data_IF_313204862502
#
_entry.id   IF_313204862502
#
_cell.length_a   1.000
_cell.length_b   1.000
_cell.length_c   1.000
_cell.angle_alpha   90.00
_cell.angle_beta   90.00
_cell.angle_gamma   90.00
#
_symmetry.space_group_name_H-M   'P 1'
#
loop_
_entity.id
_entity.type
_entity.pdbx_description
1 polymer ?
#
# COMPACT_ATOMS: atom_id res chain seq x y z
N UNK A 1 -9.81 27.33 59.76
CA UNK A 1 -10.25 26.75 57.96
C UNK A 1 -9.89 28.39 57.25
N UNK A 2 -10.00 29.65 56.96
CA UNK A 2 -10.21 30.59 56.42
C UNK A 2 -8.84 30.64 55.57
N UNK A 3 -7.61 30.64 56.56
CA UNK A 3 -5.91 30.31 55.31
C UNK A 3 -6.02 29.00 54.65
N UNK A 4 -6.47 27.91 54.93
CA UNK A 4 -6.34 26.78 53.89
C UNK A 4 -7.15 27.44 52.73
N UNK A 5 -8.01 28.03 52.69
CA UNK A 5 -8.64 28.30 51.40
C UNK A 5 -8.09 29.77 50.51
N UNK A 6 -7.39 30.21 51.32
CA UNK A 6 -6.91 31.78 50.65
C UNK A 6 -5.59 31.00 49.61
N UNK A 7 -4.40 29.70 50.61
CA UNK A 7 -3.47 29.27 50.07
C UNK A 7 -4.03 28.33 48.90
N UNK A 8 -4.87 28.09 48.84
CA UNK A 8 -5.70 27.33 47.43
C UNK A 8 -6.23 28.22 46.63
N UNK A 9 -6.72 29.38 46.91
CA UNK A 9 -7.42 30.31 46.05
C UNK A 9 -5.74 30.84 45.12
N UNK A 10 -4.45 31.04 45.99
CA UNK A 10 -3.42 32.11 45.76
C UNK A 10 -3.06 30.37 44.33
N UNK A 11 -2.96 29.32 44.41
CA UNK A 11 -2.53 28.25 43.81
C UNK A 11 -2.78 28.16 42.74
N UNK A 12 -3.90 28.40 42.58
CA UNK A 12 -5.28 28.55 41.71
C UNK A 12 -4.90 29.53 40.44
N UNK A 13 -4.82 30.93 40.97
CA UNK A 13 -4.49 32.25 40.30
C UNK A 13 -3.26 31.83 39.66
N UNK A 14 -2.15 31.78 40.27
CA UNK A 14 -0.72 31.19 39.93
C UNK A 14 -0.62 30.02 38.55
N UNK A 15 -1.39 29.11 38.61
CA UNK A 15 -1.38 28.18 37.95
C UNK A 15 -2.13 28.43 36.26
N UNK A 16 -3.35 29.53 36.41
CA UNK A 16 -4.30 29.63 35.69
C UNK A 16 -3.24 30.90 35.03
N UNK A 17 -2.28 31.70 35.84
CA UNK A 17 -1.48 32.74 34.91
C UNK A 17 0.07 31.86 33.89
N UNK A 18 0.29 30.99 34.23
CA UNK A 18 1.23 30.36 34.08
C UNK A 18 0.70 30.21 32.35
N UNK A 19 -0.50 29.02 32.19
CA UNK A 19 -0.85 28.21 31.32
C UNK A 19 -1.59 29.01 30.30
N UNK A 20 -2.17 30.42 31.10
CA UNK A 20 -2.54 31.66 29.86
C UNK A 20 -1.10 32.40 28.88
N UNK A 21 -0.19 32.73 30.07
CA UNK A 21 1.46 33.29 29.15
C UNK A 21 1.70 32.28 28.39
N UNK A 22 1.67 31.10 28.69
CA UNK A 22 2.59 29.98 27.66
C UNK A 22 1.34 29.80 26.67
N UNK A 23 0.28 30.06 26.48
CA UNK A 23 -0.92 29.93 25.28
C UNK A 23 -0.16 31.48 24.49
N UNK A 24 0.02 32.38 25.04
CA UNK A 24 0.13 33.27 24.15
C UNK A 24 1.56 33.21 24.09
N UNK A 25 2.54 32.92 24.00
CA UNK A 25 4.19 33.13 23.84
C UNK A 25 4.50 31.79 23.09
N UNK A 26 4.09 30.73 23.55
CA UNK A 26 4.36 29.37 22.98
C UNK A 26 3.30 28.62 22.05
N UNK A 27 2.13 29.36 21.88
CA UNK A 27 1.18 28.23 20.88
C UNK A 27 1.52 28.34 20.02
N UNK A 28 1.52 27.43 18.80
CA UNK A 28 2.46 27.54 17.61
C UNK A 28 0.45 27.94 17.08
N UNK A 29 0.89 29.20 15.30
CA UNK A 29 0.41 29.00 14.24
C UNK A 29 -0.04 28.53 13.95
N UNK A 30 -1.61 28.34 14.23
CA UNK A 30 -2.61 27.25 12.91
C UNK A 30 -2.38 27.10 11.92
N UNK A 31 -1.83 26.41 11.26
CA UNK A 31 -1.62 26.53 9.61
C UNK A 31 -2.85 27.53 9.33
N UNK A 32 -2.65 27.98 8.59
CA UNK A 32 -3.54 28.87 7.86
C UNK A 32 -3.97 27.82 6.23
N UNK A 33 -4.97 27.26 6.14
CA UNK A 33 -5.29 26.18 4.81
C UNK A 33 -5.61 27.53 3.78
N UNK A 34 -4.14 28.00 2.77
CA UNK A 34 -4.24 28.49 1.72
C UNK A 34 -5.21 27.66 0.34
N UNK A 35 -6.44 28.39 0.91
CA UNK A 35 -7.07 27.81 -0.59
C UNK A 35 -6.96 29.33 -1.44
N UNK A 36 -5.74 28.85 -2.04
CA UNK A 36 -5.65 30.20 -3.69
C UNK A 36 -4.60 29.72 -4.38
N UNK A 37 -5.02 29.22 -5.68
CA UNK A 37 -4.69 29.17 -6.63
C UNK A 37 -3.16 28.84 -7.15
N UNK A 38 -3.25 27.60 -7.04
CA UNK A 38 -1.70 27.18 -7.94
C UNK A 38 -2.05 27.55 -9.50
N UNK A 39 -1.37 28.83 -10.15
CA UNK A 39 -1.35 29.65 -11.90
C UNK A 39 -0.54 27.78 -12.09
N UNK A 40 -1.16 26.99 -13.11
CA UNK A 40 -0.76 26.61 -14.04
C UNK A 40 0.14 26.87 -15.01
N UNK A 41 1.89 26.51 -14.37
CA UNK A 41 2.96 26.43 -15.28
C UNK A 41 3.31 24.96 -15.78
N UNK A 42 2.92 24.90 -17.06
CA UNK A 42 3.56 24.07 -18.06
C UNK A 42 5.14 23.83 -17.46
N UNK A 43 5.17 22.72 -16.73
CA UNK A 43 7.32 21.91 -16.72
C UNK A 43 6.81 20.64 -17.80
N UNK A 44 7.49 20.66 -18.16
CA UNK A 44 7.65 19.85 -19.11
C UNK A 44 7.68 18.11 -18.62
N UNK A 45 6.76 17.33 -18.18
CA UNK A 45 6.86 16.22 -17.36
C UNK A 45 8.10 15.11 -18.19
N UNK A 46 9.15 15.10 -17.80
CA UNK A 46 9.69 13.49 -17.76
C UNK A 46 8.93 12.54 -17.36
N UNK A 47 8.75 11.67 -18.03
CA UNK A 47 7.87 10.21 -17.36
C UNK A 47 8.70 9.27 -16.76
N UNK A 48 9.20 9.00 -15.65
CA UNK A 48 9.84 8.39 -14.84
C UNK A 48 10.15 7.98 -13.79
N UNK A 49 8.75 8.50 -13.53
CA UNK A 49 7.52 7.94 -12.12
C UNK A 49 6.55 6.94 -12.41
N UNK A 50 5.97 6.13 -11.97
CA UNK A 50 4.60 5.19 -11.93
C UNK A 50 3.98 6.45 -11.28
N UNK A 51 2.61 7.28 -12.63
CA UNK A 51 2.48 8.38 -11.86
C UNK A 51 1.20 7.65 -10.90
N UNK A 52 0.78 8.32 -10.07
CA UNK A 52 -0.24 8.27 -9.07
C UNK A 52 -1.72 9.20 -9.62
N UNK A 53 -1.23 9.83 -10.52
CA UNK A 53 -2.64 10.43 -11.22
C UNK A 53 -3.33 9.72 -12.43
N UNK A 54 -3.69 8.82 -12.26
CA UNK A 54 -5.15 8.33 -13.14
C UNK A 54 -5.96 8.02 -12.69
N UNK A 55 -6.95 9.48 -12.07
CA UNK A 55 -7.86 9.77 -11.91
C UNK A 55 -9.46 8.97 -12.71
N UNK A 56 -9.12 7.38 -12.87
CA UNK A 56 -10.33 7.27 -12.89
C UNK A 56 -11.27 7.17 -12.69
N UNK A 57 -12.56 7.77 -13.40
CA UNK A 57 -13.53 7.45 -12.61
C UNK A 57 -13.98 6.20 -13.03
N UNK A 58 -13.68 5.18 -12.38
CA UNK A 58 -14.19 4.18 -12.00
C UNK A 58 -15.72 3.98 -11.61
N UNK A 59 -16.39 3.04 -12.57
CA UNK A 59 -17.53 2.52 -11.96
C UNK A 59 -17.29 2.10 -10.94
N UNK A 60 -17.32 1.74 -9.78
CA UNK A 60 -17.31 0.34 -8.65
C UNK A 60 -18.24 -0.10 -8.65
N UNK A 61 -17.50 -1.31 -8.97
CA UNK A 61 -17.67 -2.66 -9.17
C UNK A 61 -17.59 -3.62 -8.00
N UNK A 62 -18.36 -4.35 -7.79
CA UNK A 62 -18.21 -5.17 -6.67
C UNK A 62 -17.06 -5.90 -6.68
N UNK A 63 -16.38 -6.56 -5.58
CA UNK A 63 -15.53 -7.53 -5.23
C UNK A 63 -15.38 -8.39 -6.06
N UNK A 64 -16.80 -9.23 -6.15
CA UNK A 64 -16.95 -10.68 -6.82
C UNK A 64 -16.77 -10.30 -8.43
N UNK A 65 -17.50 -9.28 -9.08
CA UNK A 65 -17.14 -8.80 -10.23
C UNK A 65 -16.15 -8.38 -10.72
N UNK A 66 -14.96 -7.95 -10.19
CA UNK A 66 -14.08 -7.50 -9.90
C UNK A 66 -12.66 -8.56 -10.38
N UNK A 67 -12.71 -9.75 -9.22
CA UNK A 67 -12.32 -10.74 -9.28
C UNK A 67 -12.58 -11.79 -10.99
N UNK A 68 -13.53 -11.79 -11.55
CA UNK A 68 -13.97 -12.52 -12.80
C UNK A 68 -13.25 -11.92 -13.73
N UNK A 69 -12.74 -10.65 -13.46
CA UNK A 69 -12.34 -9.78 -14.76
C UNK A 69 -10.58 -10.15 -15.35
N UNK A 70 -10.21 -11.42 -15.11
CA UNK A 70 -8.95 -11.28 -14.96
C UNK A 70 -8.37 -12.70 -14.08
N UNK A 71 -7.77 -13.57 -15.26
CA UNK A 71 -7.13 -15.11 -14.60
C UNK A 71 -6.28 -14.59 -13.51
N UNK A 72 -6.42 -15.72 -12.64
CA UNK A 72 -6.17 -15.35 -11.32
C UNK A 72 -5.54 -16.73 -10.86
N UNK A 73 -4.40 -16.66 -9.95
CA UNK A 73 -3.86 -17.86 -9.08
C UNK A 73 -4.39 -17.98 -7.87
N UNK A 74 -4.61 -19.18 -7.14
CA UNK A 74 -5.33 -19.34 -6.30
C UNK A 74 -4.27 -19.27 -5.08
N UNK A 75 -4.03 -18.81 -4.20
CA UNK A 75 -3.48 -19.58 -2.77
C UNK A 75 -3.74 -19.83 -1.81
N UNK A 76 -3.68 -20.55 -1.01
CA UNK A 76 -4.06 -20.95 0.29
C UNK A 76 -3.40 -21.84 0.98
N UNK A 77 -3.02 -21.51 2.95
CA UNK A 77 -2.15 -22.17 3.55
C UNK A 77 -3.26 -22.12 4.92
N UNK A 78 -2.55 -22.41 5.68
CA UNK A 78 -3.67 -22.45 7.30
C UNK A 78 -4.44 -21.35 7.95
N UNK A 79 -3.52 -20.10 7.25
CA UNK A 79 -4.05 -18.68 7.86
C UNK A 79 -4.50 -17.92 6.99
N UNK A 80 -4.09 -18.10 5.92
CA UNK A 80 -5.08 -16.70 4.47
C UNK A 80 -5.36 -17.63 3.16
N UNK A 81 -6.14 -17.78 2.55
CA UNK A 81 -6.77 -17.51 1.00
C UNK A 81 -6.91 -16.53 0.51
N UNK A 82 -6.57 -16.67 -0.53
CA UNK A 82 -6.83 -15.59 -1.80
C UNK A 82 -6.27 -15.55 -3.02
N UNK A 83 -6.12 -14.70 -4.25
CA UNK A 83 -5.54 -15.20 -5.82
C UNK A 83 -4.71 -13.98 -5.68
N UNK A 84 -3.94 -14.32 -6.89
CA UNK A 84 -2.97 -13.48 -7.34
C UNK A 84 -3.81 -13.31 -8.93
N UNK A 85 -3.45 -11.57 -8.98
CA UNK A 85 -4.12 -11.24 -10.71
C UNK A 85 -3.04 -11.30 -11.73
N UNK A 86 -2.77 -12.30 -12.68
CA UNK A 86 -2.55 -12.03 -13.89
C UNK A 86 -1.92 -11.51 -14.48
N UNK A 87 -3.01 -10.50 -14.60
CA UNK A 87 -2.68 -8.67 -15.05
C UNK A 87 -1.99 -8.21 -13.97
N UNK A 88 -0.90 -7.47 -14.56
CA UNK A 88 0.22 -7.03 -13.44
C UNK A 88 0.80 -7.84 -12.51
N UNK A 89 0.69 -8.97 -12.04
CA UNK A 89 0.88 -9.83 -11.46
C UNK A 89 0.57 -9.34 -9.71
N UNK A 90 -0.48 -8.98 -9.61
CA UNK A 90 -0.80 -8.22 -8.26
C UNK A 90 -1.37 -8.98 -7.61
N UNK A 91 -1.17 -8.96 -5.95
CA UNK A 91 -1.66 -9.44 -5.14
C UNK A 91 -2.88 -8.72 -4.08
N UNK A 92 -3.92 -8.72 -5.01
CA UNK A 92 -4.98 -8.19 -4.74
C UNK A 92 -6.21 -8.89 -4.25
N UNK A 93 -6.54 -9.74 -3.82
CA UNK A 93 -7.29 -10.87 -3.06
C UNK A 93 -6.45 -11.55 -1.68
N UNK A 94 -7.03 -11.46 -0.72
CA UNK A 94 -6.65 -12.02 0.64
C UNK A 94 -7.66 -11.79 1.69
N UNK A 95 -8.17 -13.10 2.19
CA UNK A 95 -8.49 -13.00 3.05
C UNK A 95 -8.26 -14.04 4.15
N UNK A 96 -7.80 -13.30 5.54
CA UNK A 96 -7.97 -14.17 6.77
C UNK A 96 -8.83 -15.43 7.10
N UNK A 97 -8.33 -16.81 7.13
CA UNK A 97 -9.39 -17.65 7.63
C UNK A 97 -9.53 -17.45 9.03
N UNK A 98 -8.84 -16.84 10.22
CA UNK A 98 -9.17 -17.06 11.83
C UNK A 98 -9.18 -15.63 12.30
N UNK A 99 -9.64 -14.58 11.36
CA UNK A 99 -10.16 -13.71 11.65
C UNK A 99 -11.59 -13.36 11.18
N UNK A 100 -12.72 -12.82 12.50
CA UNK A 100 -13.56 -12.15 11.90
C UNK A 100 -14.10 -10.80 12.30
N UNK A 101 -15.18 -10.38 11.15
CA UNK A 101 -14.95 -8.83 11.33
C UNK A 101 -15.68 -8.48 12.46
N UNK A 102 -16.43 -9.56 13.49
CA UNK A 102 -17.20 -8.86 14.52
C UNK A 102 -16.61 -10.44 15.02
N UNK A 103 -16.91 -10.29 16.62
CA UNK A 103 -17.27 -11.70 17.79
C UNK A 103 -18.29 -12.35 17.54
N UNK A 104 -19.28 -11.59 16.70
CA UNK A 104 -20.64 -12.43 16.65
C UNK A 104 -20.72 -13.24 15.07
N UNK A 105 -20.12 -12.70 14.28
CA UNK A 105 -20.08 -12.59 12.87
C UNK A 105 -19.60 -13.85 12.41
N UNK A 106 -20.07 -14.79 11.64
CA UNK A 106 -19.16 -16.25 10.91
C UNK A 106 -17.99 -15.34 9.19
N UNK A 107 -18.32 -13.55 8.96
CA UNK A 107 -17.70 -12.81 8.26
C UNK A 107 -16.08 -12.69 8.19
N UNK A 108 -15.32 -13.57 7.03
CA UNK A 108 -13.95 -13.27 7.88
C UNK A 108 -13.53 -12.01 7.50
N UNK A 109 -12.20 -11.37 7.62
CA UNK A 109 -11.58 -10.23 7.53
C UNK A 109 -11.33 -10.70 6.24
N UNK A 110 -11.60 -9.49 5.13
CA UNK A 110 -10.87 -9.70 3.79
C UNK A 110 -9.35 -8.21 3.68
N UNK A 111 -8.63 -8.39 4.02
CA UNK A 111 -7.16 -7.37 4.06
C UNK A 111 -7.24 -6.61 2.40
N UNK A 112 -6.74 -7.66 1.54
CA UNK A 112 -6.97 -7.11 -0.09
C UNK A 112 -8.04 -7.06 -0.75
N UNK A 113 -7.91 -6.46 -1.56
CA UNK A 113 -9.33 -6.40 -2.47
C UNK A 113 -8.88 -5.63 -3.82
N UNK A 114 -9.35 -5.38 -5.38
CA UNK A 114 -8.55 -5.28 -6.32
C UNK A 114 -8.62 -3.45 -6.57
N UNK A 115 -7.78 -2.91 -7.38
CA UNK A 115 -7.32 -2.01 -7.82
C UNK A 115 -9.11 -0.90 -8.01
N UNK A 116 -9.99 -1.77 -8.50
CA UNK A 116 -11.01 -1.02 -9.37
C UNK A 116 -12.20 -1.36 -8.46
N UNK A 117 -12.35 -1.71 -7.12
CA UNK A 117 -13.26 -1.57 -6.23
C UNK A 117 -13.03 -0.19 -5.36
N UNK A 118 -13.96 0.00 -4.26
CA UNK A 118 -13.97 1.39 -3.63
C UNK A 118 -13.03 1.20 -2.82
N UNK A 119 -12.34 0.13 -2.05
CA UNK A 119 -11.57 -0.30 -0.65
C UNK A 119 -10.72 -0.82 -1.39
N UNK A 120 -9.84 -0.69 -2.61
CA UNK A 120 -9.03 -1.37 -3.61
C UNK A 120 -7.59 -1.07 -2.65
N UNK A 121 -7.21 -2.25 -2.27
CA UNK A 121 -6.07 -2.65 -1.34
C UNK A 121 -5.40 -3.61 -1.79
N UNK A 122 -4.16 -3.39 -2.65
CA UNK A 122 -3.49 -4.21 -3.12
C UNK A 122 -1.82 -4.03 -2.98
N UNK A 123 -1.19 -4.79 -3.19
CA UNK A 123 0.68 -5.16 -3.74
C UNK A 123 1.33 -5.34 -4.96
N UNK A 124 2.18 -4.39 -5.69
CA UNK A 124 2.69 -4.76 -6.66
C UNK A 124 4.22 -4.67 -6.56
N UNK A 125 5.04 -5.46 -7.57
CA UNK A 125 6.22 -5.23 -7.37
C UNK A 125 6.27 -4.96 -9.21
N UNK A 126 7.70 -4.48 -9.31
CA UNK A 126 7.99 -5.02 -10.95
C UNK A 126 9.10 -3.97 -11.08
N UNK A 127 9.17 -3.69 -12.56
CA UNK A 127 10.35 -3.21 -12.98
C UNK A 127 10.41 -1.74 -13.56
N UNK A 128 11.65 -0.88 -13.20
CA UNK A 128 11.65 0.05 -13.90
C UNK A 128 13.07 0.40 -15.03
N UNK A 129 13.33 1.46 -15.40
CA UNK A 129 14.30 1.48 -16.59
C UNK A 129 14.27 2.64 -17.08
N UNK A 130 15.71 3.60 -17.33
CA UNK A 130 15.54 4.62 -17.69
C UNK A 130 15.79 4.57 -18.71
N UNK A 131 15.81 3.63 -19.55
CA UNK A 131 15.60 3.62 -20.89
C UNK A 131 14.31 3.69 -21.61
N UNK A 132 14.22 4.68 -22.13
CA UNK A 132 12.61 5.09 -22.85
C UNK A 132 11.79 4.03 -24.01
N UNK A 133 12.93 2.89 -24.75
CA UNK A 133 13.04 2.32 -25.77
C UNK A 133 12.90 0.64 -25.54
N UNK A 134 12.59 0.48 -23.94
CA UNK A 134 12.57 -0.93 -23.59
C UNK A 134 11.12 -0.95 -23.07
N UNK A 135 10.38 -2.01 -23.34
CA UNK A 135 9.35 -2.41 -22.70
C UNK A 135 9.39 -2.96 -21.77
N UNK A 136 9.03 -2.64 -20.50
CA UNK A 136 9.27 -3.29 -19.41
C UNK A 136 7.36 -3.95 -18.97
N UNK A 137 7.00 -4.89 -18.32
CA UNK A 137 6.01 -5.16 -17.53
C UNK A 137 5.03 -4.24 -17.03
N UNK A 138 3.84 -4.02 -17.05
CA UNK A 138 3.36 -2.74 -15.92
C UNK A 138 1.71 -3.39 -15.31
N UNK A 139 1.51 -2.74 -14.95
CA UNK A 139 -0.27 -3.49 -14.35
C UNK A 139 -1.32 -3.82 -15.44
N UNK A 140 -1.26 -3.73 -16.68
CA UNK A 140 -2.07 -3.74 -17.51
C UNK A 140 -1.14 -5.30 -18.30
N UNK A 141 0.27 -5.88 -18.31
CA UNK A 141 0.76 -6.94 -18.75
C UNK A 141 0.11 -7.70 -18.20
N UNK A 142 -0.08 -9.02 -19.16
CA UNK A 142 -0.36 -10.34 -18.56
C UNK A 142 0.46 -11.41 -18.93
N UNK A 143 0.58 -11.73 -17.17
CA UNK A 143 1.80 -12.95 -17.01
C UNK A 143 1.63 -14.14 -17.38
N UNK A 144 2.21 -14.70 -17.68
CA UNK A 144 2.16 -16.39 -18.14
C UNK A 144 2.99 -17.17 -16.64
N UNK A 145 1.83 -17.94 -16.69
CA UNK A 145 2.61 -19.26 -15.11
C UNK A 145 3.58 -20.19 -15.72
N UNK A 146 4.38 -20.73 -15.11
CA UNK A 146 5.65 -21.35 -15.57
C UNK A 146 5.49 -22.60 -14.42
N UNK A 147 5.27 -23.55 -14.83
CA UNK A 147 5.11 -24.78 -13.56
C UNK A 147 3.52 -24.97 -13.17
N UNK A 148 3.58 -24.61 -11.98
CA UNK A 148 2.32 -24.87 -10.99
C UNK A 148 1.56 -23.73 -11.21
N UNK A 149 0.70 -24.10 -11.67
CA UNK A 149 -0.35 -23.01 -10.87
C UNK A 149 -1.20 -22.93 -9.79
N UNK A 150 -1.16 -23.25 -8.54
CA UNK A 150 -1.27 -23.41 -7.29
C UNK A 150 -0.62 -22.75 -6.11
N UNK A 151 -0.91 -21.80 -5.15
CA UNK A 151 0.37 -21.42 -4.59
C UNK A 151 0.20 -21.86 -3.06
N UNK A 152 0.80 -22.43 -2.39
CA UNK A 152 0.63 -22.97 -0.74
C UNK A 152 2.00 -22.37 0.03
N UNK A 153 1.66 -23.07 1.23
CA UNK A 153 3.06 -23.10 2.14
C UNK A 153 4.31 -24.30 1.61
N UNK A 154 3.97 -25.39 0.25
CA UNK A 154 4.58 -26.49 0.28
C UNK A 154 5.00 -26.10 -0.98
N UNK A 155 4.40 -25.24 -2.08
CA UNK A 155 4.75 -24.94 -3.18
C UNK A 155 4.45 -23.56 -3.76
N UNK A 156 5.72 -22.88 -4.41
CA UNK A 156 6.00 -21.70 -4.95
C UNK A 156 5.38 -21.61 -6.42
N UNK A 157 4.71 -20.31 -7.12
CA UNK A 157 4.45 -20.29 -8.39
C UNK A 157 5.87 -19.24 -9.03
N UNK A 158 5.76 -19.89 -10.56
CA UNK A 158 5.98 -18.82 -11.46
C UNK A 158 5.48 -18.09 -12.74
N UNK A 159 5.88 -16.90 -12.06
CA UNK A 159 5.47 -16.15 -13.59
C UNK A 159 6.52 -15.59 -14.22
N UNK A 160 6.17 -15.22 -16.03
CA UNK A 160 7.32 -14.95 -16.92
C UNK A 160 6.50 -13.47 -17.64
N UNK A 161 6.86 -12.96 -18.04
CA UNK A 161 6.54 -12.05 -19.32
C UNK A 161 7.67 -11.46 -20.20
N UNK A 162 7.42 -11.72 -21.18
CA UNK A 162 9.08 -11.31 -21.91
C UNK A 162 8.50 -10.38 -23.08
N UNK A 163 8.96 -9.56 -23.85
CA UNK A 163 9.25 -8.62 -24.34
C UNK A 163 8.95 -8.60 -25.67
N UNK A 164 9.09 -7.74 -26.90
CA UNK A 164 9.60 -7.93 -28.19
C UNK A 164 11.15 -7.65 -27.87
N UNK A 165 11.72 -7.07 -27.71
CA UNK A 165 13.14 -7.66 -27.97
C UNK A 165 13.91 -8.87 -26.94
N UNK A 166 13.44 -9.66 -26.68
CA UNK A 166 14.36 -10.89 -26.21
C UNK A 166 14.56 -10.76 -24.51
N UNK A 167 13.86 -9.80 -23.85
CA UNK A 167 14.20 -9.65 -22.23
C UNK A 167 12.81 -10.06 -21.79
N UNK A 168 13.03 -11.25 -21.14
CA UNK A 168 12.28 -12.26 -19.64
C UNK A 168 12.37 -11.57 -18.67
N UNK A 169 10.78 -11.49 -18.30
CA UNK A 169 10.81 -10.75 -16.51
C UNK A 169 9.96 -12.34 -16.05
N UNK A 170 10.60 -12.76 -14.72
CA UNK A 170 10.28 -13.70 -13.87
C UNK A 170 9.98 -12.95 -12.67
N UNK A 171 8.86 -13.54 -11.93
CA UNK A 171 8.47 -13.27 -10.71
C UNK A 171 8.16 -15.09 -9.94
N UNK A 172 8.93 -15.02 -8.62
CA UNK A 172 9.09 -16.04 -8.40
C UNK A 172 8.13 -15.63 -6.79
N UNK A 173 7.22 -16.49 -7.02
CA UNK A 173 6.18 -16.00 -5.54
C UNK A 173 5.98 -17.59 -4.99
N UNK A 174 6.39 -17.07 -3.22
CA UNK A 174 6.16 -18.16 -2.38
C UNK A 174 5.56 -17.60 -0.87
N UNK A 175 5.40 -18.66 -0.16
CA UNK A 175 4.04 -18.25 0.91
C UNK A 175 4.17 -19.32 2.23
N UNK A 176 4.71 -18.86 3.00
CA UNK A 176 4.97 -19.44 4.38
C UNK A 176 4.10 -20.10 4.77
N UNK A 177 3.92 -20.58 5.83
CA UNK A 177 2.77 -21.40 6.92
C UNK A 177 1.80 -20.38 7.40
N UNK A 178 2.69 -19.16 7.48
CA UNK A 178 1.65 -18.11 8.03
C UNK A 178 1.33 -16.59 7.02
N UNK A 179 1.79 -15.71 7.33
CA UNK A 179 1.02 -14.84 6.15
C UNK A 179 2.50 -14.17 5.21
N UNK A 180 3.59 -14.60 6.02
CA UNK A 180 4.88 -14.18 4.56
C UNK A 180 4.53 -14.69 3.54
N UNK A 181 4.69 -13.80 2.69
CA UNK A 181 5.12 -13.67 0.66
C UNK A 181 6.62 -13.25 0.42
N UNK A 182 7.11 -14.34 -0.25
CA UNK A 182 8.44 -13.59 -0.38
C UNK A 182 8.13 -13.41 -2.21
N UNK A 183 8.67 -12.73 -2.73
CA UNK A 183 8.86 -12.02 -4.05
C UNK A 183 9.85 -11.96 -4.52
N UNK A 184 10.77 -13.11 -5.54
CA UNK A 184 12.30 -13.10 -5.92
C UNK A 184 11.36 -12.23 -7.65
N UNK A 185 12.38 -11.38 -8.05
CA UNK A 185 12.61 -10.99 -9.33
C UNK A 185 13.51 -11.19 -10.03
N UNK A 186 13.59 -11.47 -11.33
CA UNK A 186 14.55 -11.52 -12.24
C UNK A 186 14.38 -11.10 -13.37
N UNK A 187 15.46 -11.02 -14.56
CA UNK A 187 15.36 -10.36 -15.63
C UNK A 187 16.62 -11.25 -16.63
N UNK A 188 15.87 -12.07 -17.32
CA UNK A 188 17.02 -12.89 -18.57
C UNK A 188 16.89 -11.81 -19.58
N UNK A 189 18.35 -11.37 -19.97
CA UNK A 189 18.31 -10.94 -20.88
C UNK A 189 19.11 -11.78 -22.42
N UNK A 190 18.01 -12.18 -23.02
CA UNK A 190 18.33 -13.06 -24.40
C UNK A 190 19.19 -11.98 -25.79
N UNK A 191 18.85 -10.76 -25.60
CA UNK A 191 19.42 -9.58 -26.54
C UNK A 191 20.96 -9.55 -26.57
N UNK A 192 21.06 -9.05 -27.68
CA UNK A 192 22.12 -8.68 -27.88
C UNK A 192 23.21 -7.28 -27.03
N UNK A 193 22.43 -6.31 -26.49
CA UNK A 193 22.68 -5.24 -26.02
C UNK A 193 22.45 -5.23 -24.08
N UNK A 194 22.87 -4.26 -23.97
CA UNK A 194 22.64 -4.28 -21.94
C UNK A 194 21.76 -3.17 -21.73
N UNK A 195 21.27 -3.23 -20.94
CA UNK A 195 19.90 -2.57 -20.08
C UNK A 195 20.28 -2.90 -18.53
N UNK A 196 19.99 -1.73 -17.72
CA UNK A 196 19.27 -1.76 -16.44
C UNK A 196 18.50 -1.34 -16.03
N UNK A 197 18.29 -2.53 -15.23
CA UNK A 197 16.87 -2.59 -14.64
C UNK A 197 16.98 -2.59 -13.29
N UNK A 198 15.89 -1.73 -12.48
CA UNK A 198 15.75 -1.61 -10.93
C UNK A 198 14.34 -2.56 -10.67
N UNK A 199 14.76 -2.90 -9.28
CA UNK A 199 13.24 -3.67 -8.90
C UNK A 199 12.35 -2.59 -8.14
N UNK A 200 10.81 -2.53 -7.81
CA UNK A 200 10.36 -2.04 -7.02
C UNK A 200 9.28 -2.82 -6.59
N UNK A 201 8.63 -2.75 -5.04
CA UNK A 201 7.45 -2.31 -4.70
C UNK A 201 6.94 -1.96 -4.16
N UNK A 202 4.98 -1.62 -3.92
CA UNK A 202 4.51 -0.45 -3.81
C UNK A 202 3.19 -1.83 -3.13
N UNK A 203 2.73 -0.60 -2.15
CA UNK A 203 1.49 -0.84 -1.54
C UNK A 203 0.11 -0.10 -2.02
N UNK A 204 -1.20 -0.45 -2.73
CA UNK A 204 -1.29 0.80 -3.31
C UNK A 204 -3.22 0.98 -2.60
N UNK A 205 -3.34 1.55 -1.68
CA UNK A 205 -4.57 1.53 -1.50
C UNK A 205 -5.64 2.64 -1.81
N UNK A 206 -6.41 2.31 -2.29
CA UNK A 206 -7.55 3.44 -2.48
C UNK A 206 -8.24 4.59 -1.88
N UNK A 207 -8.07 4.35 -0.57
CA UNK A 207 -9.01 5.19 0.95
C UNK A 207 -8.47 4.99 1.96
N UNK A 208 -8.13 6.09 2.52
CA UNK A 208 -7.11 6.04 3.88
C UNK A 208 -9.02 5.55 4.80
N UNK A 209 -8.20 4.20 5.88
CA UNK A 209 -9.21 3.41 6.55
C UNK A 209 -9.84 4.09 7.35
N UNK A 210 -11.09 3.96 7.64
CA UNK A 210 -11.90 4.72 9.11
C UNK A 210 -11.53 3.87 10.61
N UNK A 211 -10.99 4.87 10.77
CA UNK A 211 -10.51 4.84 12.34
C UNK A 211 -11.56 4.61 13.49
N UNK A 212 -11.91 4.04 14.22
CA UNK A 212 -12.09 4.30 15.42
C UNK A 212 -11.75 5.27 15.94
N UNK A 213 -12.64 6.08 16.76
CA UNK A 213 -12.17 7.19 17.57
C UNK A 213 -11.89 7.09 18.98
N UNK A 214 -10.88 5.54 19.23
CA UNK A 214 -9.96 5.30 20.27
C UNK A 214 -8.73 5.61 20.26
N UNK A 215 -7.80 5.76 21.40
CA UNK A 215 -6.69 6.66 21.23
C UNK A 215 -5.94 5.27 20.50
N UNK A 216 -5.26 5.92 19.62
CA UNK A 216 -4.15 5.22 18.77
C UNK A 216 -3.26 5.96 18.56
N UNK A 217 -2.09 4.79 18.89
CA UNK A 217 -0.68 5.47 18.93
C UNK A 217 -0.21 6.15 17.55
N UNK A 218 -0.51 5.07 16.65
CA UNK A 218 0.41 5.38 15.19
C UNK A 218 -0.97 5.30 14.31
N UNK A 219 -1.22 5.73 13.03
CA UNK A 219 -2.02 5.98 12.32
C UNK A 219 -1.23 6.15 10.70
N UNK A 220 -0.81 4.76 10.07
CA UNK A 220 0.09 4.98 9.19
C UNK A 220 0.93 3.57 8.72
N UNK A 221 1.64 3.95 7.90
CA UNK A 221 2.45 2.65 7.21
C UNK A 221 3.52 2.38 8.25
N UNK A 222 3.60 0.97 8.33
CA UNK A 222 4.84 0.47 8.73
C UNK A 222 5.80 -0.56 7.60
N UNK A 223 7.04 -0.21 7.77
CA UNK A 223 8.12 -0.83 6.71
C UNK A 223 9.11 -1.29 7.88
N UNK A 224 9.82 -2.04 7.49
CA UNK A 224 11.14 -2.33 7.32
C UNK A 224 12.06 -2.56 6.65
N UNK A 225 12.93 -1.47 6.38
CA UNK A 225 14.05 -1.44 5.30
C UNK A 225 15.26 -1.17 5.56
N UNK A 226 16.38 -2.28 5.14
CA UNK A 226 17.89 -2.41 5.86
C UNK A 226 17.85 -2.24 7.04
N UNK A 227 16.94 -3.09 7.99
CA UNK A 227 16.97 -3.33 9.30
C UNK A 227 16.52 -2.28 10.01
N UNK A 228 16.36 -1.43 9.89
CA UNK A 228 15.51 -0.11 9.99
C UNK A 228 14.02 0.00 9.76
N UNK A 229 13.50 0.59 11.43
CA UNK A 229 12.02 0.48 11.40
C UNK A 229 11.21 2.13 10.83
N UNK A 230 10.37 1.98 9.78
CA UNK A 230 9.78 2.89 9.42
C UNK A 230 8.76 2.94 9.51
N UNK A 231 8.14 4.25 10.29
CA UNK A 231 6.61 4.68 10.60
C UNK A 231 6.74 6.06 9.76
N UNK A 232 5.52 6.01 9.04
CA UNK A 232 4.70 6.92 8.21
C UNK A 232 2.75 7.15 8.60
N UNK A 233 2.69 8.33 9.12
CA UNK A 233 1.03 8.69 9.55
C UNK A 233 0.78 9.02 8.02
N UNK A 234 -0.51 8.77 8.09
CA UNK A 234 -1.47 8.55 7.22
C UNK A 234 -1.41 10.17 6.49
N UNK A 235 -1.48 11.17 7.31
CA UNK A 235 -1.68 12.95 7.16
C UNK A 235 -0.06 12.94 6.23
N UNK A 236 0.50 12.60 6.73
CA UNK A 236 1.90 12.88 6.01
C UNK A 236 2.36 12.31 4.53
N UNK A 237 1.54 11.70 4.14
CA UNK A 237 1.50 10.86 2.53
C UNK A 237 0.71 11.58 1.90
#
# INVERSE_FOLDING_TARGET
SAFRRQRQMCIRDRSTAVIVLYSLFFMPEKPVSNKNLIKKNQIEQTSDTPSLDQKETSIQVSREDALKQSQRINFENQSIIGSINLKGAAIDDLTFKNYNTDLESNKKVTLLGPRNIENGYLIESGFVTSDKNIDIPNSESIWRVIGNNKLTDQSSIKLSWTNNQDITFEKEILLDDKYLFTIRQSVINSSNNKYDFYSYGQIIRNKIPKISNFYILHEGLIATLDDELIEEDYDDI
#
